data_IF_535045592040
#
_entry.id   IF_535045592040
#
_cell.length_a   1.000
_cell.length_b   1.000
_cell.length_c   1.000
_cell.angle_alpha   90.00
_cell.angle_beta   90.00
_cell.angle_gamma   90.00
#
_symmetry.space_group_name_H-M   'P 1'
#
loop_
_entity.id
_entity.type
_entity.pdbx_description
1 polymer ?
#
# COMPACT_ATOMS: atom_id res chain seq x y z
N UNK A 1 -1.38 -12.50 19.72
CA UNK A 1 -2.10 -13.84 20.22
C UNK A 1 -2.12 -14.56 19.06
N UNK A 2 -2.78 -13.96 17.90
CA UNK A 2 -3.40 -14.80 16.26
C UNK A 2 -1.87 -15.74 16.10
N UNK A 3 -0.53 -15.50 15.52
CA UNK A 3 -0.02 -15.94 15.42
C UNK A 3 1.02 -17.38 16.28
N UNK A 4 0.49 -17.31 17.74
CA UNK A 4 1.01 -18.39 18.71
C UNK A 4 0.04 -19.40 19.26
N UNK A 5 -1.48 -19.18 18.35
CA UNK A 5 -2.30 -20.59 19.25
C UNK A 5 -1.99 -21.55 18.13
N UNK A 6 -1.78 -22.42 19.21
CA UNK A 6 -1.54 -24.09 18.69
C UNK A 6 -2.28 -24.46 18.07
N UNK A 7 -3.79 -24.19 18.51
CA UNK A 7 -5.29 -25.23 18.05
C UNK A 7 -6.08 -24.36 17.14
N UNK A 8 -6.99 -25.50 16.32
CA UNK A 8 -8.48 -25.17 15.99
C UNK A 8 -8.19 -23.83 16.25
N UNK A 9 -9.20 -23.10 14.93
CA UNK A 9 -10.32 -22.11 15.35
C UNK A 9 -11.27 -22.04 16.07
N UNK A 10 -12.18 -22.79 16.48
CA UNK A 10 -12.62 -22.97 17.05
C UNK A 10 -12.74 -22.95 18.44
N UNK A 11 -11.76 -23.07 19.07
CA UNK A 11 -11.25 -22.99 20.46
C UNK A 11 -10.78 -21.40 21.07
N UNK A 12 -9.82 -21.10 19.66
CA UNK A 12 -9.85 -19.53 19.92
C UNK A 12 -10.89 -18.44 19.79
N UNK A 13 -11.70 -18.85 19.22
CA UNK A 13 -12.90 -17.88 19.02
C UNK A 13 -13.66 -18.26 21.16
N UNK A 14 -13.21 -19.16 21.56
CA UNK A 14 -13.86 -19.20 23.04
C UNK A 14 -13.17 -18.10 24.14
N UNK A 15 -11.93 -18.21 23.63
CA UNK A 15 -10.78 -17.61 24.52
C UNK A 15 -10.85 -16.42 24.18
N UNK A 16 -11.61 -15.90 22.79
CA UNK A 16 -10.87 -14.33 21.90
C UNK A 16 -11.96 -13.95 22.54
N UNK A 17 -12.23 -13.07 24.14
CA UNK A 17 -13.17 -12.47 24.16
C UNK A 17 -12.58 -10.95 24.00
N UNK A 18 -13.09 -10.62 22.40
CA UNK A 18 -12.91 -9.40 21.91
C UNK A 18 -13.98 -8.51 21.96
N UNK A 19 -14.65 -7.56 22.97
CA UNK A 19 -15.39 -6.13 22.02
C UNK A 19 -14.47 -5.74 21.77
N UNK A 20 -15.55 -5.35 20.33
CA UNK A 20 -15.19 -4.61 19.60
C UNK A 20 -15.95 -2.74 19.86
N UNK A 21 -16.28 -3.13 20.66
CA UNK A 21 -17.00 -1.52 21.82
C UNK A 21 -15.97 -0.85 22.61
N UNK A 22 -14.42 -1.17 22.75
CA UNK A 22 -14.30 -0.55 23.03
C UNK A 22 -12.38 -0.06 22.85
N UNK A 23 -12.96 0.78 21.76
CA UNK A 23 -12.03 1.29 20.67
C UNK A 23 -11.48 2.75 21.24
N UNK A 24 -10.10 2.58 21.59
CA UNK A 24 -9.34 3.27 22.77
C UNK A 24 -9.66 3.63 23.84
N UNK A 25 -10.69 2.84 24.82
CA UNK A 25 -11.27 3.57 26.28
C UNK A 25 -10.21 4.03 27.18
N UNK A 26 -10.18 4.94 27.75
CA UNK A 26 -8.70 5.38 28.96
C UNK A 26 -7.86 6.45 28.38
N UNK A 27 -8.17 6.23 27.06
CA UNK A 27 -7.35 7.55 26.28
C UNK A 27 -7.79 9.21 26.74
N UNK A 28 -7.42 9.13 27.27
CA UNK A 28 -7.99 10.71 27.50
C UNK A 28 -6.93 11.92 26.90
N UNK A 29 -7.35 12.92 25.46
CA UNK A 29 -6.81 13.82 24.91
C UNK A 29 -7.38 15.61 25.73
N UNK A 30 -6.27 15.69 26.45
CA UNK A 30 -7.00 17.19 26.61
C UNK A 30 -7.37 18.27 25.35
N UNK A 31 -8.37 18.34 25.43
CA UNK A 31 -8.86 19.32 24.35
C UNK A 31 -8.62 21.01 24.13
N UNK A 32 -8.67 21.34 23.46
CA UNK A 32 -7.45 22.22 23.10
C UNK A 32 -8.61 23.47 23.75
N UNK A 33 -8.56 24.17 24.08
CA UNK A 33 -9.22 25.76 24.43
C UNK A 33 -9.94 25.81 23.12
N UNK A 34 -9.42 25.92 21.70
CA UNK A 34 -10.48 26.42 20.54
C UNK A 34 -11.43 25.51 20.10
N UNK A 35 -11.84 24.50 20.93
CA UNK A 35 -12.79 23.83 20.69
C UNK A 35 -13.95 23.43 22.17
N UNK A 36 -13.39 24.51 23.45
CA UNK A 36 -14.59 24.24 24.27
C UNK A 36 -15.06 25.39 24.42
N UNK A 37 -16.35 24.93 24.22
CA UNK A 37 -17.63 26.06 24.31
C UNK A 37 -18.02 26.52 25.94
N UNK A 38 -17.72 28.06 26.12
CA UNK A 38 -17.88 28.49 27.38
C UNK A 38 -19.66 28.74 27.78
N UNK A 39 -19.96 28.28 28.83
CA UNK A 39 -21.08 28.36 29.68
C UNK A 39 -21.17 28.68 30.66
N UNK A 40 -20.15 29.81 31.17
CA UNK A 40 -20.07 30.08 32.07
C UNK A 40 -21.27 31.16 32.25
N UNK A 41 -22.00 32.14 31.15
CA UNK A 41 -23.33 33.21 31.39
C UNK A 41 -24.34 31.98 31.95
N UNK A 42 -24.55 30.90 31.40
CA UNK A 42 -25.59 29.83 31.07
C UNK A 42 -25.26 29.50 32.93
N UNK A 43 -24.50 29.40 33.51
CA UNK A 43 -24.30 28.57 34.59
C UNK A 43 -24.51 29.55 35.87
N UNK A 44 -23.99 30.73 35.78
CA UNK A 44 -24.32 32.15 36.30
C UNK A 44 -25.53 32.33 37.08
N UNK A 45 -25.38 31.83 38.32
CA UNK A 45 -26.63 31.69 39.43
C UNK A 45 -26.93 30.17 39.56
N UNK A 46 -26.33 29.43 39.50
CA UNK A 46 -26.81 28.10 40.01
C UNK A 46 -25.20 27.16 40.33
N UNK A 47 -24.53 27.77 40.74
CA UNK A 47 -22.96 27.10 41.37
C UNK A 47 -23.00 28.27 42.52
N UNK A 48 -23.21 27.36 43.57
CA UNK A 48 -22.81 28.11 45.25
C UNK A 48 -20.79 28.08 44.83
N UNK A 49 -20.25 29.60 45.13
CA UNK A 49 -18.85 30.00 44.55
C UNK A 49 -18.10 28.81 45.64
N UNK A 50 -17.25 27.88 44.59
CA UNK A 50 -15.94 27.23 45.16
C UNK A 50 -15.57 26.49 43.85
N UNK A 51 -14.68 26.69 43.52
CA UNK A 51 -13.59 25.66 43.20
C UNK A 51 -12.81 26.51 42.20
N UNK A 52 -11.64 27.52 42.56
CA UNK A 52 -10.68 27.93 41.81
C UNK A 52 -9.64 26.81 41.30
N UNK A 53 -10.09 27.03 39.88
CA UNK A 53 -9.01 26.07 38.94
C UNK A 53 -7.81 26.95 38.16
N UNK A 54 -6.99 26.87 38.95
CA UNK A 54 -5.91 27.80 38.26
C UNK A 54 -5.77 27.58 36.70
N UNK A 55 -6.18 28.58 36.10
CA UNK A 55 -6.04 28.51 34.52
C UNK A 55 -4.32 29.19 34.52
N UNK A 56 -3.46 28.02 34.05
CA UNK A 56 -2.09 28.47 33.73
C UNK A 56 -2.36 28.59 32.47
N UNK A 57 -1.44 29.99 32.13
CA UNK A 57 -1.47 30.84 31.00
C UNK A 57 -0.69 30.43 29.90
N UNK A 58 -0.72 29.60 28.82
CA UNK A 58 0.03 29.70 27.78
C UNK A 58 -0.16 30.62 26.94
N UNK A 59 0.91 31.51 26.42
CA UNK A 59 0.86 32.85 26.06
C UNK A 59 -0.09 32.50 24.16
N UNK A 60 -1.52 32.66 24.21
CA UNK A 60 -0.88 33.41 22.63
C UNK A 60 -1.09 35.12 22.60
N UNK A 61 -0.26 35.29 22.06
CA UNK A 61 0.10 36.99 21.71
C UNK A 61 -0.98 37.41 20.87
N UNK A 62 -2.14 37.96 21.08
CA UNK A 62 -2.88 38.56 20.70
C UNK A 62 -4.07 39.13 20.98
N UNK A 63 -4.06 41.61 21.87
CA UNK A 63 -4.95 41.74 21.23
C UNK A 63 -5.80 41.77 22.63
N UNK A 64 -6.13 42.66 23.89
CA UNK A 64 -7.07 42.52 24.39
C UNK A 64 -8.32 42.82 23.46
N UNK A 65 -9.01 42.35 23.48
CA UNK A 65 -10.66 42.27 22.94
C UNK A 65 -11.80 41.87 24.68
N UNK A 66 -12.45 43.05 24.65
CA UNK A 66 -13.33 42.30 25.47
C UNK A 66 -14.97 41.79 24.72
N UNK A 67 -14.44 40.71 24.68
CA UNK A 67 -15.48 39.87 23.91
C UNK A 67 -16.43 39.43 24.52
N UNK A 68 -17.56 39.19 24.55
CA UNK A 68 -18.96 39.05 24.95
C UNK A 68 -19.01 37.46 24.70
N UNK A 69 -19.37 36.51 25.56
CA UNK A 69 -19.16 35.78 25.85
C UNK A 69 -19.72 34.66 24.13
N UNK A 70 -20.62 35.40 24.09
CA UNK A 70 -21.10 34.87 22.62
C UNK A 70 -20.12 34.92 21.13
N UNK A 71 -19.32 36.39 21.09
CA UNK A 71 -18.75 35.82 20.34
C UNK A 71 -17.68 35.06 20.12
N UNK A 72 -17.02 34.32 21.59
CA UNK A 72 -16.18 32.97 21.77
C UNK A 72 -16.67 32.29 21.17
N UNK A 73 -18.46 31.94 21.30
CA UNK A 73 -18.84 30.95 20.96
C UNK A 73 -18.89 30.64 19.58
N UNK A 74 -19.38 31.55 18.71
CA UNK A 74 -19.22 32.03 17.98
C UNK A 74 -17.50 31.26 16.72
N UNK A 75 -16.68 32.23 17.48
CA UNK A 75 -15.18 31.63 16.68
C UNK A 75 -15.18 29.86 17.20
N UNK A 76 -15.52 29.52 18.09
CA UNK A 76 -15.06 27.93 18.93
C UNK A 76 -16.25 27.16 17.99
N UNK A 77 -17.53 27.81 17.55
CA UNK A 77 -18.43 26.90 16.69
C UNK A 77 -17.55 26.74 14.59
N UNK A 78 -16.82 27.94 14.63
CA UNK A 78 -16.49 27.66 13.23
C UNK A 78 -15.04 26.64 13.37
N UNK A 79 -13.74 26.90 14.74
CA UNK A 79 -13.57 25.96 14.57
C UNK A 79 -13.85 24.79 14.92
N UNK A 80 -14.84 24.09 15.57
CA UNK A 80 -15.19 23.00 15.56
C UNK A 80 -15.82 22.56 13.95
N UNK A 81 -16.32 23.25 12.95
CA UNK A 81 -17.26 23.21 11.87
C UNK A 81 -15.67 23.11 10.57
N UNK A 82 -14.66 23.45 11.17
CA UNK A 82 -13.19 23.65 10.43
C UNK A 82 -12.31 22.19 10.64
N UNK A 83 -12.67 21.42 11.63
CA UNK A 83 -12.09 20.26 12.58
C UNK A 83 -11.45 19.29 11.05
N UNK A 84 -12.00 18.98 10.54
CA UNK A 84 -11.54 18.27 9.67
C UNK A 84 -10.32 18.73 8.56
N UNK A 85 -10.72 19.96 8.32
CA UNK A 85 -9.93 20.25 7.21
C UNK A 85 -8.38 21.06 8.03
N UNK A 86 -8.22 21.47 8.80
CA UNK A 86 -7.30 21.39 9.48
C UNK A 86 -6.38 20.14 10.14
N UNK A 87 -4.70 20.85 9.86
CA UNK A 87 -3.68 19.45 9.60
C UNK A 87 -3.43 19.00 11.21
N UNK A 88 -3.40 17.78 11.28
CA UNK A 88 -3.09 17.21 12.65
C UNK A 88 -1.56 17.84 13.61
N UNK A 89 -0.71 18.31 12.57
CA UNK A 89 0.43 18.66 12.49
C UNK A 89 0.41 20.41 13.06
N UNK A 90 -0.42 21.39 12.25
CA UNK A 90 -0.08 22.59 12.28
C UNK A 90 -1.79 22.92 11.97
N UNK A 91 -2.49 23.23 12.63
CA UNK A 91 -3.75 23.30 12.76
C UNK A 91 -4.46 24.75 12.32
N UNK A 92 -3.43 25.57 11.78
CA UNK A 92 -3.00 26.68 10.90
C UNK A 92 -3.45 26.30 9.44
N UNK A 93 -3.20 25.23 9.24
CA UNK A 93 -2.88 25.00 7.31
C UNK A 93 -4.45 23.85 7.34
N UNK A 94 -5.45 24.78 6.72
CA UNK A 94 -6.74 23.97 6.24
C UNK A 94 -6.78 23.05 5.05
N UNK A 95 -6.16 22.82 4.41
CA UNK A 95 -5.89 21.91 3.06
C UNK A 95 -5.91 20.93 3.55
N UNK A 96 -6.21 20.00 4.63
CA UNK A 96 -5.82 18.94 4.65
C UNK A 96 -7.10 18.09 4.47
N UNK A 97 -8.02 18.01 4.14
CA UNK A 97 -8.51 16.88 3.15
C UNK A 97 -8.68 17.16 2.08
N UNK A 98 -8.41 17.88 1.36
CA UNK A 98 -8.01 18.86 0.14
C UNK A 98 -6.73 17.66 -0.46
N UNK A 99 -5.93 17.98 0.59
CA UNK A 99 -4.25 17.18 0.04
C UNK A 99 -4.96 15.72 0.13
N UNK A 100 -5.74 15.09 1.02
CA UNK A 100 -5.56 13.72 1.29
C UNK A 100 -6.53 13.36 0.26
N UNK A 101 -7.88 14.14 -0.63
CA UNK A 101 -8.38 14.01 -1.55
C UNK A 101 -7.38 13.97 -2.96
N UNK A 102 -6.49 14.98 -3.04
CA UNK A 102 -5.26 14.80 -4.19
C UNK A 102 -4.61 13.70 -4.01
N UNK A 103 -4.31 13.21 -2.82
CA UNK A 103 -3.46 12.26 -2.28
C UNK A 103 -3.89 10.70 -3.10
N UNK A 104 -5.55 10.83 -2.03
CA UNK A 104 -5.83 9.12 -3.19
C UNK A 104 -6.28 9.43 -4.41
N UNK A 105 -6.05 10.65 -5.30
CA UNK A 105 -6.08 10.19 -6.53
C UNK A 105 -4.86 10.06 -7.61
N UNK A 106 -4.18 10.42 -7.14
CA UNK A 106 -2.89 10.02 -7.15
C UNK A 106 -2.34 8.60 -6.78
N UNK A 107 -2.37 8.10 -5.49
CA UNK A 107 -2.25 6.91 -5.10
C UNK A 107 -2.93 5.68 -6.29
N UNK A 108 -4.28 6.18 -6.43
CA UNK A 108 -5.01 5.41 -7.69
C UNK A 108 -4.13 5.36 -8.56
N UNK A 109 -3.59 6.27 -9.55
CA UNK A 109 -2.69 6.52 -10.58
C UNK A 109 -1.31 5.51 -10.56
N UNK A 110 -1.17 5.94 -9.24
CA UNK A 110 0.43 4.96 -8.89
C UNK A 110 0.09 3.74 -8.99
N UNK A 111 -1.00 2.83 -8.35
CA UNK A 111 -1.59 1.64 -8.15
C UNK A 111 -1.85 1.54 -9.70
N UNK A 112 -2.64 2.18 -10.59
CA UNK A 112 -2.74 1.46 -11.78
C UNK A 112 -1.34 1.42 -12.60
N UNK A 113 -0.55 2.45 -12.35
CA UNK A 113 0.75 2.08 -13.38
C UNK A 113 1.21 0.77 -13.04
N UNK A 114 1.33 0.49 -11.32
CA UNK A 114 1.88 -0.65 -11.10
C UNK A 114 1.45 -1.92 -11.71
N UNK A 115 0.30 -2.44 -11.53
CA UNK A 115 -0.38 -2.88 -12.50
C UNK A 115 -0.02 -3.47 -13.66
N UNK A 116 0.09 -1.98 -14.08
CA UNK A 116 0.11 -2.50 -15.67
C UNK A 116 1.29 -2.78 -15.94
N UNK A 117 2.75 -2.25 -15.16
CA UNK A 117 4.13 -2.80 -15.06
C UNK A 117 4.49 -3.98 -14.83
N UNK A 118 3.85 -4.88 -13.87
CA UNK A 118 3.87 -5.83 -13.37
C UNK A 118 2.93 -7.05 -14.31
N UNK A 119 2.00 -6.80 -15.16
CA UNK A 119 1.60 -7.37 -16.17
C UNK A 119 2.54 -7.20 -17.68
N UNK A 120 3.21 -6.41 -17.62
CA UNK A 120 4.22 -6.15 -18.47
C UNK A 120 5.61 -7.29 -18.15
N UNK A 121 5.65 -7.16 -17.15
CA UNK A 121 6.97 -8.13 -16.60
C UNK A 121 6.59 -9.49 -16.32
N UNK A 122 5.61 -9.60 -16.38
CA UNK A 122 4.89 -11.35 -16.55
C UNK A 122 4.77 -11.69 -17.66
N UNK A 123 4.28 -10.63 -18.76
CA UNK A 123 4.23 -10.86 -20.33
C UNK A 123 5.91 -11.50 -20.99
N UNK A 124 6.78 -10.34 -20.57
CA UNK A 124 8.13 -10.13 -20.97
C UNK A 124 8.48 -11.54 -20.76
N UNK A 125 8.74 -12.43 -19.38
CA UNK A 125 8.76 -13.71 -19.06
C UNK A 125 8.46 -14.57 -19.61
N UNK A 126 7.29 -14.27 -19.97
CA UNK A 126 6.12 -15.86 -20.74
C UNK A 126 6.50 -15.56 -22.23
N UNK A 127 7.05 -14.64 -22.70
CA UNK A 127 7.46 -14.32 -24.24
C UNK A 127 8.86 -14.95 -24.30
N UNK A 128 9.58 -15.03 -23.41
CA UNK A 128 11.01 -15.19 -23.19
C UNK A 128 10.93 -16.46 -22.88
N UNK A 129 9.87 -17.27 -22.13
CA UNK A 129 9.65 -18.72 -22.35
C UNK A 129 9.78 -19.68 -23.64
N UNK A 130 8.58 -18.96 -24.12
CA UNK A 130 7.79 -19.26 -25.33
C UNK A 130 9.20 -19.02 -26.60
N UNK A 131 10.11 -18.22 -26.37
CA UNK A 131 11.28 -18.55 -27.14
C UNK A 131 11.96 -19.49 -27.34
N UNK A 132 12.20 -19.81 -25.93
CA UNK A 132 13.01 -21.09 -25.41
C UNK A 132 12.24 -22.38 -25.67
N UNK A 133 10.47 -22.67 -25.98
CA UNK A 133 10.35 -23.35 -26.49
C UNK A 133 10.50 -24.03 -27.38
N UNK A 134 10.86 -22.66 -28.67
CA UNK A 134 11.77 -22.77 -30.10
C UNK A 134 13.13 -23.33 -30.05
N UNK A 135 13.71 -22.89 -29.23
CA UNK A 135 14.85 -23.28 -29.02
C UNK A 135 15.13 -24.72 -28.85
N UNK A 136 14.25 -25.32 -28.30
CA UNK A 136 14.26 -26.73 -28.13
C UNK A 136 13.35 -27.70 -29.74
N UNK A 137 12.52 -26.76 -29.94
CA UNK A 137 12.69 -27.38 -31.37
C UNK A 137 13.33 -27.30 -32.37
N UNK A 138 13.85 -26.42 -32.45
CA UNK A 138 15.19 -26.34 -33.42
C UNK A 138 16.34 -27.47 -32.91
N UNK A 139 16.71 -27.45 -31.72
CA UNK A 139 17.61 -28.63 -31.33
C UNK A 139 16.89 -29.96 -32.29
N UNK A 140 15.82 -30.87 -31.78
CA UNK A 140 15.22 -31.96 -32.77
C UNK A 140 15.07 -31.51 -33.76
N UNK A 141 15.14 -30.90 -34.82
CA UNK A 141 15.08 -30.72 -35.85
C UNK A 141 16.72 -31.13 -36.76
N UNK A 142 17.25 -30.30 -35.55
CA UNK A 142 18.57 -30.38 -35.87
C UNK A 142 18.92 -31.71 -35.74
N UNK A 143 18.83 -32.76 -34.47
CA UNK A 143 19.32 -33.96 -34.31
C UNK A 143 18.28 -34.69 -35.56
N UNK A 144 17.61 -34.70 -36.11
CA UNK A 144 17.16 -35.38 -37.07
C UNK A 144 17.76 -35.09 -38.63
N UNK A 145 18.16 -34.05 -38.42
CA UNK A 145 19.60 -33.38 -39.40
C UNK A 145 20.38 -34.42 -39.47
N UNK A 146 20.64 -34.41 -38.95
CA UNK A 146 22.38 -35.00 -38.36
C UNK A 146 22.16 -36.75 -38.44
N UNK A 147 20.82 -37.07 -38.21
CA UNK A 147 20.71 -38.69 -38.81
C UNK A 147 20.47 -38.55 -40.19
N UNK A 148 19.81 -37.91 -40.56
CA UNK A 148 19.46 -38.33 -42.48
C UNK A 148 20.45 -37.75 -42.89
N UNK A 149 21.48 -36.90 -42.45
CA UNK A 149 23.05 -36.66 -43.12
C UNK A 149 23.99 -37.77 -43.39
N UNK A 150 23.77 -38.24 -42.45
CA UNK A 150 25.18 -39.33 -42.30
C UNK A 150 23.89 -40.61 -43.02
N UNK A 151 22.98 -40.81 -43.61
CA UNK A 151 22.80 -41.60 -44.35
C UNK A 151 22.70 -40.85 -45.87
N UNK A 152 23.02 -39.81 -45.91
CA UNK A 152 23.31 -39.35 -47.34
C UNK A 152 24.19 -38.68 -47.48
N UNK A 153 25.18 -38.73 -46.53
CA UNK A 153 26.89 -38.32 -47.03
C UNK A 153 27.63 -39.72 -46.72
N UNK A 154 27.04 -40.72 -46.26
CA UNK A 154 27.56 -41.98 -45.94
C UNK A 154 27.51 -42.98 -47.05
N UNK A 155 27.07 -43.13 -48.22
CA UNK A 155 26.55 -43.51 -49.71
C UNK A 155 27.87 -43.63 -50.22
N UNK A 156 28.79 -44.65 -49.64
CA UNK A 156 30.56 -44.68 -50.14
C UNK A 156 29.84 -45.46 -51.49
N UNK A 157 29.39 -46.66 -51.41
CA UNK A 157 28.96 -47.43 -52.74
C UNK A 157 28.57 -46.57 -54.18
N UNK A 158 28.21 -44.80 -54.23
CA UNK A 158 28.15 -44.45 -55.12
C UNK A 158 29.70 -43.64 -55.73
N UNK A 159 31.00 -43.66 -55.09
CA UNK A 159 31.42 -42.87 -55.39
C UNK A 159 32.72 -43.80 -55.92
N UNK A 160 33.25 -43.45 -56.95
CA UNK A 160 34.66 -44.62 -57.64
C UNK A 160 36.05 -44.64 -56.68
N UNK A 161 36.50 -45.06 -56.21
CA UNK A 161 37.49 -44.80 -55.05
C UNK A 161 38.45 -45.71 -56.07
N UNK A 162 39.62 -44.50 -56.10
CA UNK A 162 41.22 -44.33 -56.67
C UNK A 162 41.99 -43.34 -55.50
N UNK A 163 41.76 -42.91 -54.42
CA UNK A 163 42.17 -41.85 -53.76
C UNK A 163 41.97 -41.83 -52.39
N UNK A 164 43.05 -41.91 -51.21
CA UNK A 164 42.71 -41.95 -50.13
C UNK A 164 41.83 -41.02 -49.64
N UNK A 165 41.01 -40.26 -50.14
CA UNK A 165 40.38 -38.46 -49.39
C UNK A 165 39.48 -39.39 -49.15
N UNK A 166 38.92 -40.02 -49.58
CA UNK A 166 37.51 -40.40 -48.81
C UNK A 166 37.55 -40.81 -47.48
N UNK A 167 38.40 -41.17 -46.80
CA UNK A 167 38.38 -41.73 -45.19
C UNK A 167 38.36 -39.76 -44.44
N UNK A 168 39.51 -39.20 -45.30
CA UNK A 168 38.82 -37.59 -44.76
C UNK A 168 37.95 -36.97 -44.68
N UNK A 169 36.77 -36.93 -45.81
CA UNK A 169 35.75 -36.87 -45.79
C UNK A 169 35.14 -37.47 -44.66
N UNK A 170 34.89 -38.79 -44.51
CA UNK A 170 34.23 -39.73 -43.45
C UNK A 170 34.17 -39.30 -42.58
N UNK A 171 35.74 -38.73 -42.23
CA UNK A 171 36.25 -38.02 -40.94
C UNK A 171 35.40 -36.71 -40.94
N UNK A 172 35.30 -35.96 -41.84
CA UNK A 172 34.89 -34.48 -41.83
C UNK A 172 33.16 -34.67 -41.34
N UNK A 173 32.55 -35.77 -41.59
CA UNK A 173 31.36 -35.39 -41.55
C UNK A 173 31.14 -36.28 -40.26
N UNK A 174 31.82 -37.08 -39.94
CA UNK A 174 32.05 -37.18 -37.95
C UNK A 174 31.77 -35.76 -37.30
N UNK A 175 33.36 -35.36 -37.74
CA UNK A 175 33.49 -33.91 -37.03
C UNK A 175 32.34 -32.67 -36.89
N UNK A 176 31.75 -32.83 -37.95
CA UNK A 176 30.68 -31.95 -38.26
C UNK A 176 29.28 -32.52 -37.33
N UNK A 177 29.68 -33.54 -37.46
CA UNK A 177 28.01 -34.44 -36.55
C UNK A 177 27.79 -34.39 -35.09
N UNK A 178 29.74 -34.61 -34.71
CA UNK A 178 30.08 -34.32 -33.18
C UNK A 178 29.82 -32.60 -32.93
N UNK A 179 29.87 -32.03 -33.71
CA UNK A 179 29.88 -30.38 -33.82
C UNK A 179 28.42 -29.56 -33.26
N UNK A 180 27.79 -30.26 -34.26
CA UNK A 180 26.19 -30.50 -34.51
C UNK A 180 25.15 -30.61 -33.05
N UNK A 181 25.85 -31.93 -32.80
CA UNK A 181 25.31 -32.51 -31.47
C UNK A 181 25.91 -31.17 -30.60
N UNK A 182 26.93 -30.74 -30.38
CA UNK A 182 27.05 -29.93 -28.90
C UNK A 182 26.21 -28.55 -29.58
N UNK A 183 25.70 -28.25 -30.72
CA UNK A 183 24.55 -26.74 -30.95
C UNK A 183 23.23 -27.75 -30.03
N UNK A 184 23.06 -28.95 -30.54
CA UNK A 184 21.38 -29.11 -29.90
C UNK A 184 22.05 -29.03 -28.76
N UNK A 185 22.88 -29.36 -28.14
CA UNK A 185 22.86 -29.65 -26.61
C UNK A 185 23.12 -28.25 -25.63
N UNK A 186 23.19 -27.06 -26.52
CA UNK A 186 23.20 -25.71 -26.11
C UNK A 186 21.64 -25.56 -26.17
N UNK A 187 20.93 -25.64 -27.59
CA UNK A 187 19.72 -25.16 -27.34
C UNK A 187 19.01 -25.88 -26.32
N UNK A 188 18.60 -27.33 -25.63
CA UNK A 188 18.46 -27.69 -25.03
C UNK A 188 18.47 -27.22 -23.40
N UNK A 189 19.74 -26.94 -23.30
CA UNK A 189 19.99 -26.56 -21.69
C UNK A 189 19.71 -24.84 -21.72
N UNK A 190 19.84 -24.07 -22.96
CA UNK A 190 19.34 -22.91 -23.28
C UNK A 190 17.74 -22.66 -22.69
N UNK A 191 17.10 -23.64 -23.06
CA UNK A 191 15.56 -23.88 -22.73
C UNK A 191 15.78 -24.15 -21.16
N UNK A 192 16.47 -25.18 -20.42
CA UNK A 192 16.28 -25.63 -19.46
C UNK A 192 16.46 -24.20 -18.39
N UNK A 193 17.93 -23.63 -18.55
CA UNK A 193 17.96 -22.45 -17.77
C UNK A 193 17.22 -21.03 -17.78
N UNK A 194 16.14 -21.16 -18.58
CA UNK A 194 15.17 -19.78 -19.11
C UNK A 194 14.13 -20.81 -18.27
N UNK A 195 13.55 -22.13 -18.20
CA UNK A 195 12.91 -22.36 -16.90
C UNK A 195 13.33 -22.05 -15.71
N UNK A 196 14.50 -22.72 -14.98
CA UNK A 196 15.03 -22.18 -13.81
C UNK A 196 15.29 -20.92 -13.29
N UNK A 197 14.85 -19.56 -14.41
CA UNK A 197 14.93 -18.03 -14.43
C UNK A 197 13.97 -18.03 -13.92
N UNK A 198 12.79 -18.43 -14.64
CA UNK A 198 11.35 -18.11 -14.61
C UNK A 198 10.88 -18.56 -12.97
N UNK A 199 11.46 -19.90 -12.72
CA UNK A 199 10.99 -20.32 -11.35
C UNK A 199 11.35 -19.06 -10.41
N UNK A 200 12.75 -18.78 -10.18
CA UNK A 200 13.66 -17.45 -9.15
C UNK A 200 12.57 -16.47 -9.58
N UNK A 201 12.41 -15.55 -10.66
CA UNK A 201 11.75 -15.01 -10.78
C UNK A 201 10.17 -14.67 -10.54
N UNK A 202 9.36 -15.89 -10.58
CA UNK A 202 7.87 -15.95 -10.35
C UNK A 202 7.69 -15.86 -8.75
N UNK A 203 9.13 -16.76 -8.01
CA UNK A 203 8.84 -17.05 -6.74
C UNK A 203 9.07 -15.72 -5.55
N UNK A 204 10.37 -15.23 -5.67
CA UNK A 204 10.80 -14.08 -5.30
C UNK A 204 10.56 -12.90 -5.71
N UNK A 205 10.88 -12.51 -6.88
CA UNK A 205 10.92 -11.06 -7.48
C UNK A 205 9.40 -10.71 -7.73
N UNK A 206 8.29 -11.19 -8.07
CA UNK A 206 6.64 -11.22 -8.60
C UNK A 206 6.24 -11.28 -7.29
N UNK A 207 6.41 -12.08 -6.18
CA UNK A 207 6.14 -11.75 -5.12
C UNK A 207 6.37 -10.56 -4.20
N UNK A 208 6.85 -10.18 -4.37
CA UNK A 208 7.97 -8.68 -3.74
C UNK A 208 6.74 -7.48 -4.87
N UNK A 209 6.82 -7.90 -6.17
CA UNK A 209 5.93 -6.60 -6.85
C UNK A 209 4.30 -6.73 -5.86
N UNK A 210 4.11 -7.76 -5.92
CA UNK A 210 2.47 -8.03 -5.23
C UNK A 210 2.44 -7.05 -4.23
N UNK A 211 3.09 -7.15 -3.39
CA UNK A 211 4.04 -7.01 -2.29
C UNK A 211 3.37 -5.57 -2.26
N UNK A 212 4.20 -4.64 -2.81
CA UNK A 212 3.87 -3.33 -3.14
C UNK A 212 2.69 -2.98 -3.32
N UNK A 213 2.03 -3.75 -4.39
CA UNK A 213 0.22 -3.71 -4.69
C UNK A 213 -0.04 -3.58 -3.47
N UNK A 214 -0.03 -4.30 -2.63
CA UNK A 214 -0.94 -5.09 -1.42
C UNK A 214 -0.83 -3.57 -0.75
N UNK A 215 0.43 -3.35 -0.35
CA UNK A 215 0.65 -1.76 0.43
C UNK A 215 -0.56 -0.41 -0.11
N UNK A 216 -0.40 -0.01 -1.50
CA UNK A 216 -1.23 0.51 -1.84
C UNK A 216 -2.70 0.52 -2.20
N UNK A 217 -3.12 -0.53 -2.19
CA UNK A 217 -4.23 -1.26 -1.80
C UNK A 217 -4.92 -1.00 -0.34
N UNK A 218 -4.02 -1.39 0.38
CA UNK A 218 -4.12 -1.10 2.19
C UNK A 218 -4.40 0.31 2.35
N UNK A 219 -3.98 1.37 2.09
CA UNK A 219 -3.71 2.71 1.88
C UNK A 219 -4.92 3.33 1.58
N UNK A 220 -5.48 2.86 0.28
CA UNK A 220 -6.78 3.01 -0.07
C UNK A 220 -7.97 2.49 0.28
N UNK A 221 -7.85 1.34 1.01
CA UNK A 221 -9.19 1.30 1.85
C UNK A 221 -9.00 2.05 3.10
N UNK A 222 -7.89 2.61 3.50
CA UNK A 222 -7.75 3.23 5.02
C UNK A 222 -8.27 4.62 4.63
N UNK A 223 -8.06 5.22 3.35
CA UNK A 223 -8.40 6.08 3.32
C UNK A 223 -10.01 6.83 2.86
N UNK A 224 -10.33 5.12 2.46
CA UNK A 224 -11.95 4.93 2.31
C UNK A 224 -12.66 5.27 3.96
N UNK A 225 -12.21 4.61 4.53
CA UNK A 225 -12.79 3.96 5.83
C UNK A 225 -12.41 5.55 6.12
N UNK A 226 -11.00 6.64 6.39
CA UNK A 226 -11.31 7.38 7.07
C UNK A 226 -12.52 8.88 6.61
N UNK A 227 -12.38 8.22 4.51
CA UNK A 227 -13.68 9.42 4.62
C UNK A 227 -15.08 9.28 4.87
N UNK A 228 -15.54 7.97 4.81
CA UNK A 228 -16.49 7.51 5.71
C UNK A 228 -16.83 7.73 7.10
N UNK A 229 -15.69 7.82 8.23
CA UNK A 229 -15.59 8.05 9.44
C UNK A 229 -15.75 9.93 9.43
N UNK A 230 -15.33 10.41 8.23
CA UNK A 230 -15.53 11.71 8.35
C UNK A 230 -16.72 12.24 8.33
N UNK A 231 -17.28 11.52 7.20
CA UNK A 231 -19.09 12.04 6.90
C UNK A 231 -19.88 11.68 7.60
N UNK A 232 -19.86 10.56 8.85
CA UNK A 232 -20.68 10.08 9.84
C UNK A 232 -20.43 11.02 11.26
N UNK A 233 -18.94 11.29 11.53
CA UNK A 233 -18.42 12.17 13.04
C UNK A 233 -19.18 14.03 12.42
N UNK A 234 -18.78 13.74 11.27
CA UNK A 234 -19.35 15.76 10.68
C UNK A 234 -20.85 16.11 10.74
N UNK A 235 -21.65 14.62 10.48
CA UNK A 235 -23.36 14.35 10.78
C UNK A 235 -23.81 14.77 12.11
N UNK A 236 -22.78 13.63 12.60
CA UNK A 236 -23.14 14.00 14.49
C UNK A 236 -22.79 15.16 15.21
N UNK A 237 -21.50 15.56 14.51
CA UNK A 237 -21.14 16.94 15.43
C UNK A 237 -22.26 18.38 14.74
N UNK A 238 -22.52 18.29 13.54
CA UNK A 238 -23.86 19.35 13.39
C UNK A 238 -24.94 18.96 13.78
N UNK A 239 -25.28 17.29 14.66
CA UNK A 239 -26.67 17.55 14.98
C UNK A 239 -26.35 18.17 16.84
N UNK A 240 -25.38 17.31 17.39
CA UNK A 240 -24.94 17.55 18.55
C UNK A 240 -24.76 19.51 19.01
N UNK A 241 -24.40 20.38 17.98
CA UNK A 241 -23.82 21.39 17.77
C UNK A 241 -25.68 22.16 17.32
N UNK A 242 -26.28 22.01 16.91
CA UNK A 242 -27.97 22.42 16.82
C UNK A 242 -28.83 22.17 18.47
N UNK A 243 -28.19 20.75 18.81
CA UNK A 243 -29.30 20.50 20.15
C UNK A 243 -28.27 21.48 21.39
N UNK A 244 -27.20 21.71 20.87
CA UNK A 244 -26.61 23.17 22.01
C UNK A 244 -27.13 24.36 21.93
N UNK A 245 -27.06 24.90 20.59
CA UNK A 245 -28.07 25.92 20.83
C UNK A 245 -29.47 25.94 20.86
N UNK A 246 -30.35 25.05 20.41
CA UNK A 246 -31.94 25.03 20.73
C UNK A 246 -31.66 25.10 22.48
N UNK A 247 -30.91 24.17 22.88
CA UNK A 247 -31.21 24.17 24.41
C UNK A 247 -30.78 25.75 25.29
N UNK A 248 -29.61 26.28 24.40
CA UNK A 248 -29.04 27.20 25.37
C UNK A 248 -29.82 28.51 24.80
N UNK A 249 -30.21 28.50 24.07
CA UNK A 249 -32.03 29.50 23.73
C UNK A 249 -33.13 29.30 24.55
N UNK A 250 -33.01 27.99 24.95
CA UNK A 250 -34.47 27.73 25.66
C UNK A 250 -34.11 28.08 26.88
N UNK A 251 -33.08 27.74 27.60
CA UNK A 251 -32.46 28.44 28.97
C UNK A 251 -32.42 29.35 29.05
N UNK A 252 -31.88 30.39 28.23
CA UNK A 252 -31.57 31.95 27.83
C UNK A 252 -33.32 32.57 28.06
N UNK A 253 -34.53 31.63 27.08
CA UNK A 253 -35.73 32.15 27.36
C UNK A 253 -36.45 32.19 28.23
N UNK A 254 -36.32 30.78 29.14
CA UNK A 254 -36.76 30.44 30.79
C UNK A 254 -36.32 31.18 31.76
N UNK A 255 -35.00 31.78 31.89
CA UNK A 255 -34.66 32.85 32.66
C UNK A 255 -34.82 34.23 32.83
N UNK A 256 -35.75 34.29 31.38
CA UNK A 256 -36.48 35.49 31.44
C UNK A 256 -37.93 35.73 31.33
N UNK A 257 -38.50 34.94 32.21
CA UNK A 257 -39.65 34.38 32.55
C UNK A 257 -39.58 34.28 33.85
N UNK A 258 -40.64 35.02 34.31
CA UNK A 258 -40.81 35.62 36.02
C UNK A 258 -41.34 34.03 36.74
N UNK A 259 -41.82 33.25 35.91
CA UNK A 259 -42.65 32.29 36.64
C UNK A 259 -41.87 30.73 36.10
N UNK A 260 -40.58 31.18 37.18
CA UNK A 260 -39.17 29.80 37.23
C UNK A 260 -39.53 28.74 37.75
N UNK A 261 -39.98 27.30 37.37
CA UNK A 261 -39.84 26.00 37.54
C UNK A 261 -38.52 25.59 37.26
N UNK A 262 -37.80 25.60 38.93
CA UNK A 262 -36.12 24.95 39.08
C UNK A 262 -36.13 23.74 37.60
N UNK A 263 -37.11 22.44 38.24
CA UNK A 263 -37.22 21.50 37.67
C UNK A 263 -37.10 21.44 36.31
N UNK A 264 -37.48 22.38 35.53
CA UNK A 264 -37.07 22.58 34.05
C UNK A 264 -35.85 23.44 33.90
N UNK A 265 -35.51 24.14 34.14
CA UNK A 265 -34.13 24.45 33.83
C UNK A 265 -32.60 23.12 33.98
N UNK A 266 -33.20 22.55 35.32
CA UNK A 266 -32.08 21.66 35.83
C UNK A 266 -32.38 20.56 34.64
N UNK A 267 -33.29 19.85 33.92
CA UNK A 267 -33.46 19.18 32.70
C UNK A 267 -32.87 19.68 31.94
N UNK A 268 -33.24 21.05 31.13
CA UNK A 268 -32.46 21.15 30.30
C UNK A 268 -30.95 21.38 30.40
N UNK A 269 -30.28 21.91 31.31
CA UNK A 269 -28.78 21.94 32.11
C UNK A 269 -28.61 20.90 31.42
N UNK A 270 -28.76 19.78 32.18
CA UNK A 270 -28.64 18.02 32.00
C UNK A 270 -28.30 17.93 30.65
N UNK A 271 -29.12 18.00 29.99
CA UNK A 271 -29.87 17.85 28.55
C UNK A 271 -27.89 18.43 28.26
N UNK A 272 -28.29 19.81 28.59
CA UNK A 272 -26.91 20.39 27.54
C UNK A 272 -25.47 19.92 28.14
N UNK A 273 -25.18 19.85 29.17
CA UNK A 273 -23.59 19.37 29.70
C UNK A 273 -23.54 17.76 29.06
N UNK A 274 -24.80 16.82 28.98
CA UNK A 274 -24.45 15.58 28.28
C UNK A 274 -24.03 15.54 26.95
N UNK A 275 -24.93 16.68 25.94
CA UNK A 275 -24.41 16.60 24.70
C UNK A 275 -23.31 17.22 25.04
N UNK A 276 -22.73 18.41 25.08
CA UNK A 276 -21.21 18.68 25.13
C UNK A 276 -20.10 18.13 25.73
N UNK A 277 -20.11 16.98 26.92
CA UNK A 277 -19.68 15.89 26.84
C UNK A 277 -19.38 15.08 25.62
N UNK A 278 -20.54 14.73 25.00
CA UNK A 278 -20.89 13.78 23.83
C UNK A 278 -19.65 14.43 22.85
N UNK A 279 -19.93 15.30 22.12
CA UNK A 279 -19.31 16.44 21.66
C UNK A 279 -17.75 16.39 21.51
N UNK A 280 -17.17 16.56 22.93
CA UNK A 280 -16.07 16.79 23.38
C UNK A 280 -15.37 15.43 23.38
N UNK A 281 -15.98 14.20 23.63
CA UNK A 281 -15.52 12.86 23.24
C UNK A 281 -15.32 13.06 21.77
N UNK A 282 -16.39 13.11 21.02
CA UNK A 282 -16.21 12.92 19.63
C UNK A 282 -15.37 13.62 18.93
N UNK A 283 -15.27 15.38 19.07
CA UNK A 283 -13.86 15.99 18.76
C UNK A 283 -12.70 15.60 19.53
N UNK A 284 -12.71 14.81 20.36
CA UNK A 284 -11.36 14.21 20.87
C UNK A 284 -10.96 12.71 20.18
N UNK A 285 -12.15 12.14 19.74
CA UNK A 285 -11.70 10.57 18.64
C UNK A 285 -11.09 11.19 17.47
N UNK A 286 -12.23 12.42 16.44
CA UNK A 286 -11.53 13.22 15.71
C UNK A 286 -9.77 13.45 15.74
N UNK A 287 -9.68 14.28 16.51
CA UNK A 287 -8.46 14.63 16.70
C UNK A 287 -7.43 12.75 16.45
N UNK A 288 -8.05 11.83 17.50
CA UNK A 288 -6.92 11.08 17.88
C UNK A 288 -6.93 9.99 16.18
N UNK A 289 -8.31 9.79 16.11
CA UNK A 289 -8.00 9.29 14.30
C UNK A 289 -7.03 10.48 13.21
N UNK A 290 -7.36 11.59 13.16
CA UNK A 290 -6.61 11.99 12.22
C UNK A 290 -4.87 12.00 12.62
N UNK A 291 -4.76 12.08 13.98
CA UNK A 291 -2.92 11.76 14.03
C UNK A 291 -2.90 10.47 13.85
N UNK A 292 -3.70 8.89 13.98
CA UNK A 292 -2.93 7.96 13.79
C UNK A 292 -2.97 7.63 12.80
N UNK A 293 -4.03 8.30 11.65
CA UNK A 293 -3.67 8.03 10.03
C UNK A 293 -2.66 9.14 9.65
N UNK A 294 -2.38 10.19 9.64
CA UNK A 294 -0.88 10.95 9.77
C UNK A 294 0.14 9.82 9.79
N UNK A 295 0.45 9.05 10.99
CA UNK A 295 1.51 8.50 11.40
C UNK A 295 1.41 7.40 10.77
N UNK A 296 0.33 6.15 10.60
CA UNK A 296 -0.15 5.45 9.53
C UNK A 296 0.76 5.75 8.39
N UNK A 297 0.22 7.32 7.58
CA UNK A 297 1.05 7.52 6.35
C UNK A 297 2.54 8.09 6.82
N UNK A 298 3.20 8.79 7.28
CA UNK A 298 4.69 8.31 7.81
C UNK A 298 5.06 6.84 7.69
N UNK A 299 4.48 5.76 8.24
CA UNK A 299 5.12 4.68 7.83
C UNK A 299 4.91 4.15 6.51
N UNK A 300 3.94 3.99 5.83
CA UNK A 300 3.63 4.06 4.46
C UNK A 300 4.69 4.97 3.85
N UNK A 301 5.50 6.13 3.90
CA UNK A 301 6.12 5.87 3.36
C UNK A 301 7.77 5.86 3.14
N UNK A 302 7.92 4.62 4.15
CA UNK A 302 8.88 3.88 3.76
C UNK A 302 8.58 2.67 2.76
N UNK A 303 7.52 2.38 1.98
CA UNK A 303 6.69 1.41 0.99
C UNK A 303 7.84 2.00 -0.16
N UNK A 304 7.77 3.48 -0.51
CA UNK A 304 8.52 3.30 -1.24
C UNK A 304 9.94 2.80 -2.12
N UNK A 305 10.67 2.26 -0.55
CA UNK A 305 12.09 1.74 -0.87
C UNK A 305 12.22 0.50 -1.70
N UNK A 306 10.79 -0.17 -1.52
CA UNK A 306 10.35 -1.51 -2.41
C UNK A 306 10.29 -1.15 -3.80
N UNK A 307 9.75 -0.37 -4.15
CA UNK A 307 10.07 0.05 -5.80
C UNK A 307 11.67 -0.15 -6.09
N UNK A 308 12.35 0.52 -5.34
CA UNK A 308 13.42 0.12 -5.31
C UNK A 308 14.35 -1.34 -5.82
N UNK A 309 14.34 -1.82 -4.69
CA UNK A 309 14.60 -3.17 -4.09
C UNK A 309 13.95 -3.94 -5.56
N UNK A 310 12.64 -3.97 -5.70
CA UNK A 310 12.20 -4.71 -6.71
C UNK A 310 13.04 -4.78 -7.92
N UNK A 311 13.24 -3.53 -8.75
CA UNK A 311 13.89 -3.55 -9.75
C UNK A 311 15.09 -3.86 -9.40
N UNK A 312 15.93 -3.58 -8.79
CA UNK A 312 17.11 -3.70 -8.48
C UNK A 312 17.60 -5.69 -8.24
N UNK A 313 16.46 -6.56 -7.58
CA UNK A 313 16.61 -7.64 -7.37
C UNK A 313 15.90 -8.35 -8.95
N UNK A 314 15.39 -7.72 -9.96
CA UNK A 314 14.75 -7.89 -11.14
C UNK A 314 15.90 -8.48 -11.84
N UNK A 315 16.78 -7.50 -12.10
CA UNK A 315 17.46 -7.11 -13.05
C UNK A 315 18.58 -7.94 -12.86
N UNK A 316 19.30 -7.84 -11.54
CA UNK A 316 19.97 -8.78 -10.73
C UNK A 316 20.11 -10.27 -11.29
N UNK A 317 18.92 -10.70 -11.25
CA UNK A 317 19.10 -11.90 -11.47
C UNK A 317 18.99 -11.95 -12.61
N UNK A 318 18.66 -10.79 -13.18
CA UNK A 318 18.28 -11.20 -14.92
C UNK A 318 19.93 -11.46 -15.32
N UNK A 319 20.72 -10.36 -14.51
CA UNK A 319 22.02 -10.78 -15.20
C UNK A 319 22.62 -12.03 -14.83
N UNK A 320 22.31 -12.24 -13.76
CA UNK A 320 23.30 -13.77 -13.63
C UNK A 320 23.05 -14.61 -14.42
N UNK A 321 21.15 -14.61 -14.88
CA UNK A 321 21.48 -16.10 -16.33
C UNK A 321 22.18 -15.48 -17.62
N UNK A 322 21.67 -14.17 -17.58
CA UNK A 322 22.21 -13.99 -19.10
C UNK A 322 23.72 -13.80 -18.56
N UNK A 323 24.73 -13.34 -17.84
CA UNK A 323 26.03 -13.98 -17.83
C UNK A 323 26.47 -15.47 -18.01
N UNK A 324 25.18 -16.48 -17.74
CA UNK A 324 25.67 -17.70 -17.34
C UNK A 324 25.31 -18.00 -19.36
N UNK A 325 24.20 -17.52 -19.63
CA UNK A 325 23.70 -17.95 -21.39
C UNK A 325 24.87 -17.56 -21.91
N UNK A 326 25.65 -15.84 -22.05
CA UNK A 326 26.61 -15.91 -22.76
C UNK A 326 28.00 -16.54 -22.29
N UNK A 327 28.27 -17.13 -21.36
CA UNK A 327 29.31 -17.92 -21.42
C UNK A 327 28.97 -19.22 -22.16
N UNK A 328 27.74 -19.92 -22.24
CA UNK A 328 27.45 -21.03 -22.96
C UNK A 328 27.75 -20.65 -24.28
N UNK A 329 27.09 -19.66 -24.88
CA UNK A 329 27.32 -19.15 -26.03
C UNK A 329 28.80 -18.96 -26.18
N UNK A 330 30.07 -18.79 -25.71
CA UNK A 330 31.12 -18.73 -25.62
C UNK A 330 32.41 -19.84 -26.30
N UNK A 331 31.63 -20.92 -25.12
CA UNK A 331 31.98 -22.12 -25.72
C UNK A 331 31.54 -22.66 -26.24
N UNK A 332 29.88 -22.79 -27.11
CA UNK A 332 29.87 -23.10 -28.50
C UNK A 332 30.29 -22.43 -29.48
N UNK A 333 30.86 -21.27 -29.70
CA UNK A 333 31.78 -20.45 -30.58
C UNK A 333 32.86 -21.15 -30.69
N UNK A 334 33.23 -21.64 -29.53
CA UNK A 334 34.89 -22.47 -29.37
C UNK A 334 34.58 -23.42 -30.33
N UNK A 335 33.72 -24.09 -29.73
CA UNK A 335 33.40 -25.69 -30.08
C UNK A 335 33.54 -25.46 -31.55
N UNK A 336 32.42 -24.66 -32.48
CA UNK A 336 32.22 -23.82 -33.84
C UNK A 336 33.47 -23.67 -34.75
N UNK A 337 34.47 -23.29 -34.09
CA UNK A 337 35.32 -23.00 -34.69
C UNK A 337 36.39 -24.22 -35.12
N UNK A 338 35.78 -25.39 -34.89
CA UNK A 338 36.56 -26.65 -35.40
C UNK A 338 35.94 -27.45 -36.61
N UNK A 339 34.73 -26.74 -36.76
CA UNK A 339 33.79 -27.10 -38.18
C UNK A 339 35.06 -27.27 -39.29
N UNK A 340 34.70 -28.43 -40.07
CA UNK A 340 35.61 -28.60 -41.34
C UNK A 340 34.98 -27.36 -42.27
N UNK A 341 35.47 -26.73 -43.14
CA UNK A 341 35.13 -25.87 -44.17
C UNK A 341 35.85 -26.45 -45.46
N UNK A 342 34.89 -26.43 -46.80
CA UNK A 342 35.28 -26.86 -47.94
C UNK A 342 36.24 -25.82 -48.35
N UNK A 343 36.91 -25.68 -48.53
CA UNK A 343 37.91 -25.15 -49.61
C UNK A 343 37.96 -25.20 -51.15
#
# INVERSE_FOLDING_TARGET
MFLTVPNDFSNWKKFANIELNDEFDGIRINLPRRFKIDLSDVLKGLRDDESDYEDNEDNIRGGEENHTSSNRNEFVINNINQIWNESPVNFLDKEFITNLNSLNDKLSRVAEFWSKLYLLVERIEKRELALSADHQRFAIFLENLIKTDSDVFSMDNLIENKSKRIDDETQNMNIINSILSQVCKYFVGSRKLKEEEILVINNEILESWKSFQDYLIGLHFLIERFFNYKTDSEKEIQNLLQRIIKNNEKIKQLKMKSDIRGSEIDKHINILITSMDQLSMLISRIILVKTTFVNEFKLFQKVKYLISEVFQNWFDERGKFQETKNDNIQRLLNDLKDLPLGT
#
